data_IF_220175989424
#
_entry.id   IF_220175989424
#
_cell.length_a   1.000
_cell.length_b   1.000
_cell.length_c   1.000
_cell.angle_alpha   90.00
_cell.angle_beta   90.00
_cell.angle_gamma   90.00
#
_symmetry.space_group_name_H-M   'P 1'
#
loop_
_entity.id
_entity.type
_entity.pdbx_description
1 polymer ?
#
# COMPACT_ATOMS: atom_id res chain seq x y z
N UNK A 1 -49.80 21.10 15.15
CA UNK A 1 -48.66 21.72 15.48
C UNK A 1 -48.55 21.10 16.23
N UNK A 2 -47.32 20.04 16.67
CA UNK A 2 -46.54 19.90 17.39
C UNK A 2 -45.55 18.55 17.30
N UNK A 3 -44.35 18.99 17.29
CA UNK A 3 -42.99 17.83 17.07
C UNK A 3 -42.96 17.30 17.86
N UNK A 4 -42.23 16.07 18.18
CA UNK A 4 -40.54 15.35 17.42
C UNK A 4 -40.79 14.50 18.36
N UNK A 5 -39.83 12.98 17.72
CA UNK A 5 -38.64 12.60 18.27
C UNK A 5 -38.35 11.28 17.93
N UNK A 6 -37.14 10.64 17.24
CA UNK A 6 -36.71 9.70 16.93
C UNK A 6 -36.38 9.04 17.40
N UNK A 7 -35.81 7.84 17.54
CA UNK A 7 -35.38 7.07 18.86
C UNK A 7 -34.95 5.24 17.63
N UNK A 8 -33.73 5.44 17.00
CA UNK A 8 -32.86 4.86 17.52
C UNK A 8 -32.88 3.51 18.38
N UNK A 9 -33.32 2.44 18.00
CA UNK A 9 -32.65 1.00 18.55
C UNK A 9 -31.21 0.73 18.18
N UNK A 10 -30.35 1.26 19.33
CA UNK A 10 -29.03 0.29 19.82
C UNK A 10 -29.21 -0.70 20.36
N UNK A 11 -29.54 -1.82 19.96
CA UNK A 11 -29.07 -3.31 20.47
C UNK A 11 -27.48 -3.06 20.96
N UNK A 12 -27.45 -2.72 22.23
CA UNK A 12 -25.88 -3.18 23.03
C UNK A 12 -26.25 -4.61 23.63
N UNK A 13 -25.42 -5.95 22.71
CA UNK A 13 -25.43 -7.03 23.51
C UNK A 13 -23.89 -6.86 24.23
N UNK A 14 -24.25 -6.57 25.23
CA UNK A 14 -23.09 -6.72 26.49
C UNK A 14 -22.91 -8.19 26.86
N UNK A 15 -21.68 -8.69 26.62
CA UNK A 15 -21.76 -10.38 27.48
C UNK A 15 -20.22 -10.03 28.30
N UNK A 16 -19.78 -10.20 29.53
CA UNK A 16 -19.49 -10.26 30.45
C UNK A 16 -18.49 -11.36 30.50
N UNK A 17 -17.03 -11.00 30.53
CA UNK A 17 -15.84 -11.91 30.65
C UNK A 17 -14.67 -11.09 31.42
N UNK A 18 -14.18 -10.70 32.15
CA UNK A 18 -12.91 -10.94 32.81
C UNK A 18 -12.78 -12.27 33.19
N UNK A 19 -11.66 -12.68 31.83
CA UNK A 19 -10.52 -13.49 31.55
C UNK A 19 -9.20 -12.40 31.51
N UNK A 20 -8.20 -13.02 32.74
CA UNK A 20 -7.09 -12.26 32.83
C UNK A 20 -6.07 -13.07 31.95
N UNK A 21 -5.10 -12.23 31.22
CA UNK A 21 -4.10 -13.00 30.58
C UNK A 21 -4.04 -13.50 29.45
N UNK A 22 -4.02 -12.59 28.56
CA UNK A 22 -3.38 -12.18 27.00
C UNK A 22 -4.11 -11.59 26.19
N UNK A 23 -3.68 -9.96 26.06
CA UNK A 23 -4.13 -9.52 25.02
C UNK A 23 -3.91 -10.10 23.51
N UNK A 24 -4.77 -11.04 23.66
CA UNK A 24 -5.22 -11.24 22.47
C UNK A 24 -6.01 -10.30 21.49
N UNK A 25 -5.48 -9.16 21.34
CA UNK A 25 -6.09 -8.22 20.54
C UNK A 25 -7.32 -8.29 19.49
N UNK A 26 -8.73 -8.79 19.55
CA UNK A 26 -9.36 -8.97 18.59
C UNK A 26 -8.95 -7.95 18.11
N UNK A 27 -8.40 -7.54 16.90
CA UNK A 27 -8.83 -6.64 15.99
C UNK A 27 -10.33 -6.59 15.26
N UNK A 28 -10.48 -5.55 15.12
CA UNK A 28 -12.30 -5.14 14.67
C UNK A 28 -11.94 -5.94 13.10
N UNK A 29 -12.73 -6.97 13.22
CA UNK A 29 -12.95 -7.80 12.41
C UNK A 29 -14.16 -6.59 10.93
N UNK A 30 -12.77 -6.35 10.46
CA UNK A 30 -12.89 -5.14 9.38
C UNK A 30 -14.00 -6.09 8.55
N UNK A 31 -15.35 -5.52 8.34
CA UNK A 31 -16.10 -6.17 7.58
C UNK A 31 -15.65 -6.13 6.25
N UNK A 32 -15.20 -7.06 5.16
CA UNK A 32 -14.53 -7.00 4.01
C UNK A 32 -15.82 -6.05 2.85
N UNK A 33 -14.97 -4.79 2.85
CA UNK A 33 -15.30 -4.27 1.97
C UNK A 33 -15.01 -4.71 0.46
N UNK A 34 -15.98 -5.00 -0.35
CA UNK A 34 -15.96 -5.00 -1.65
C UNK A 34 -14.32 -4.64 -2.71
N UNK A 35 -14.20 -3.47 -1.91
CA UNK A 35 -12.84 -2.42 -2.61
C UNK A 35 -11.55 -2.84 -1.60
N UNK A 36 -10.82 -3.12 -2.54
CA UNK A 36 -9.14 -3.67 -1.49
C UNK A 36 -8.06 -2.87 -2.40
N UNK A 37 -7.53 -2.03 -1.99
CA UNK A 37 -6.58 -1.76 -2.76
C UNK A 37 -5.10 -2.00 -1.64
N UNK A 38 -4.52 -2.67 -2.10
CA UNK A 38 -2.94 -3.28 -1.61
C UNK A 38 -1.69 -2.62 -2.00
N UNK A 39 -1.42 -1.64 -1.37
CA UNK A 39 0.03 -0.62 -1.24
C UNK A 39 1.36 -2.18 -0.84
N UNK A 40 1.91 -1.97 -2.25
CA UNK A 40 2.98 -2.58 -2.64
C UNK A 40 4.36 -2.07 -2.75
N UNK A 41 5.13 -2.08 -1.71
CA UNK A 41 6.39 -1.64 -2.19
C UNK A 41 7.65 -2.47 -1.76
N UNK A 42 9.40 -1.93 -1.92
CA UNK A 42 10.05 -2.34 -1.61
C UNK A 42 11.21 -1.50 -1.54
N UNK A 43 12.63 -2.14 -0.60
CA UNK A 43 13.83 -1.16 -0.93
C UNK A 43 14.49 -2.31 -1.32
N UNK A 44 15.57 -2.32 -2.35
CA UNK A 44 16.38 -3.58 -2.61
C UNK A 44 17.80 -2.81 -3.11
N UNK A 45 18.76 -3.40 -2.64
CA UNK A 45 20.10 -3.37 -3.04
C UNK A 45 20.60 -3.87 -4.39
N UNK A 46 21.23 -3.09 -5.17
CA UNK A 46 21.66 -4.08 -6.88
C UNK A 46 22.79 -3.58 -6.82
N UNK A 47 23.70 -4.88 -7.18
CA UNK A 47 25.16 -4.01 -8.08
C UNK A 47 24.90 -3.89 -9.09
N UNK A 48 25.81 -2.65 -9.40
CA UNK A 48 25.34 -2.23 -11.39
C UNK A 48 25.60 -3.64 -11.86
N UNK A 49 24.45 -3.69 -12.73
CA UNK A 49 25.00 -4.23 -13.91
C UNK A 49 25.77 -3.67 -15.11
N UNK A 50 26.07 -4.54 -16.33
CA UNK A 50 26.68 -3.87 -17.25
C UNK A 50 25.89 -3.65 -18.20
N UNK A 51 25.96 -2.26 -19.14
CA UNK A 51 25.14 -1.62 -19.46
C UNK A 51 23.89 -0.29 -18.55
N UNK A 52 24.25 -0.38 -17.41
CA UNK A 52 23.67 0.77 -16.34
C UNK A 52 24.50 1.46 -16.04
N UNK A 53 23.81 3.11 -15.76
CA UNK A 53 25.06 4.28 -15.31
C UNK A 53 25.72 4.01 -14.08
N UNK A 54 25.46 3.17 -13.48
CA UNK A 54 26.31 2.90 -12.24
C UNK A 54 26.85 0.93 -12.15
N UNK A 55 27.10 0.62 -13.37
CA UNK A 55 27.64 -0.80 -13.70
C UNK A 55 28.89 -0.93 -12.73
N UNK A 56 29.68 -0.67 -11.79
CA UNK A 56 31.07 -0.84 -10.97
C UNK A 56 29.90 -0.12 -9.89
N UNK A 57 28.97 -0.03 -9.30
CA UNK A 57 28.70 0.45 -8.07
C UNK A 57 27.52 -0.12 -7.29
N UNK A 58 27.43 -0.11 -6.22
CA UNK A 58 25.72 -0.33 -5.53
C UNK A 58 25.14 0.52 -6.00
N UNK A 59 24.26 0.45 -6.32
CA UNK A 59 22.84 1.39 -6.33
C UNK A 59 21.38 1.14 -5.54
N UNK A 60 20.90 1.65 -4.86
CA UNK A 60 19.58 1.53 -4.19
C UNK A 60 18.16 1.50 -5.18
N UNK A 61 17.31 0.69 -5.19
CA UNK A 61 16.17 0.55 -6.29
C UNK A 61 15.05 0.74 -4.98
N UNK A 62 14.34 1.53 -5.09
CA UNK A 62 12.51 1.46 -4.20
C UNK A 62 11.77 1.96 -5.21
N UNK A 63 10.70 1.23 -4.60
CA UNK A 63 9.68 1.33 -5.47
C UNK A 63 8.21 1.22 -4.60
N UNK A 64 7.11 1.79 -5.25
CA UNK A 64 5.99 1.37 -4.87
C UNK A 64 4.99 1.71 -6.06
N UNK A 65 3.49 0.62 -5.52
CA UNK A 65 2.86 0.05 -6.48
C UNK A 65 1.70 -0.12 -6.17
N UNK A 66 0.43 -0.21 -6.56
CA UNK A 66 -1.01 -0.23 -6.20
C UNK A 66 -1.37 -1.66 -6.80
N UNK A 67 -2.27 -2.46 -6.23
CA UNK A 67 -2.78 -3.50 -6.67
C UNK A 67 -4.34 -4.00 -6.19
N UNK A 68 -5.06 -3.70 -6.79
CA UNK A 68 -6.54 -4.28 -6.62
C UNK A 68 -6.89 -5.38 -6.55
N UNK A 69 -6.51 -5.68 -4.86
CA UNK A 69 -6.40 -7.00 -4.19
C UNK A 69 -8.69 -7.55 -3.98
N UNK A 70 -9.04 -6.87 -4.05
CA UNK A 70 -10.39 -6.84 -3.42
C UNK A 70 -11.11 -6.95 -5.64
N UNK A 71 -12.50 -7.12 -4.73
CA UNK A 71 -13.58 -7.95 -6.24
C UNK A 71 -14.51 -7.12 -7.09
N UNK A 72 -14.22 -5.89 -7.11
CA UNK A 72 -14.76 -4.25 -7.34
C UNK A 72 -13.52 -3.61 -8.28
N UNK A 73 -14.08 -2.88 -9.50
CA UNK A 73 -13.13 -1.91 -9.97
C UNK A 73 -13.20 -0.13 -8.74
N UNK A 74 -12.22 -0.50 -8.69
CA UNK A 74 -11.73 1.47 -8.29
C UNK A 74 -11.49 2.07 -8.99
N UNK A 75 -11.79 3.43 -8.81
CA UNK A 75 -11.90 4.27 -9.64
C UNK A 75 -10.95 5.53 -8.97
N UNK A 76 -10.64 6.34 -9.82
CA UNK A 76 -9.75 7.81 -9.29
C UNK A 76 -8.69 7.52 -8.30
N UNK A 77 -8.15 5.99 -8.49
CA UNK A 77 -6.61 5.37 -7.45
C UNK A 77 -5.46 6.23 -7.57
N UNK A 78 -5.74 7.24 -6.26
CA UNK A 78 -4.24 7.78 -6.15
C UNK A 78 -3.28 7.00 -5.68
N UNK A 79 -1.74 7.19 -5.71
CA UNK A 79 -0.95 6.62 -4.90
C UNK A 79 0.10 7.88 -4.60
N UNK A 80 0.50 7.96 -3.42
CA UNK A 80 1.20 9.03 -3.11
C UNK A 80 2.26 8.46 -2.26
N UNK A 81 3.84 8.53 -2.30
CA UNK A 81 4.78 8.55 -1.81
C UNK A 81 4.60 10.35 -0.90
N UNK A 82 5.28 9.75 0.68
CA UNK A 82 5.50 10.45 1.98
C UNK A 82 6.40 11.55 1.04
N UNK A 83 6.13 13.23 0.80
CA UNK A 83 7.04 14.03 0.58
C UNK A 83 7.87 13.38 -1.00
N UNK A 84 7.00 13.07 -1.67
CA UNK A 84 7.53 12.43 -2.75
C UNK A 84 6.41 12.51 -4.03
N UNK A 85 6.69 11.29 -4.77
CA UNK A 85 5.78 11.38 -6.02
C UNK A 85 4.42 11.09 -5.86
N UNK A 86 3.06 11.61 -6.60
CA UNK A 86 1.94 11.42 -6.66
C UNK A 86 1.74 10.98 -7.86
N UNK A 87 1.00 9.62 -8.08
CA UNK A 87 0.34 8.87 -9.19
C UNK A 87 -1.58 8.60 -9.54
N UNK A 88 -2.30 9.39 -10.60
CA UNK A 88 -3.31 8.98 -10.26
C UNK A 88 -3.43 7.82 -11.64
N UNK A 89 -4.64 7.35 -11.56
CA UNK A 89 -5.15 6.39 -12.15
C UNK A 89 -6.62 6.49 -13.01
N UNK A 90 -7.16 6.33 -13.68
CA UNK A 90 -9.00 6.39 -13.89
C UNK A 90 -9.58 5.45 -12.83
N UNK A 91 -9.11 4.00 -13.74
CA UNK A 91 -9.80 2.87 -12.89
C UNK A 91 -8.34 2.29 -12.53
N UNK A 92 -8.52 0.94 -11.57
CA UNK A 92 -8.19 -0.12 -11.61
C UNK A 92 -8.34 -1.41 -10.83
N UNK A 93 -8.90 -2.63 -12.29
CA UNK A 93 -9.91 -3.38 -12.16
C UNK A 93 -8.97 -4.42 -11.33
N UNK A 94 -10.12 -5.38 -10.47
CA UNK A 94 -9.76 -6.55 -9.85
C UNK A 94 -8.83 -7.25 -9.88
N UNK A 95 -7.40 -7.49 -9.22
CA UNK A 95 -6.25 -8.08 -9.65
C UNK A 95 -5.46 -7.29 -10.42
N UNK A 96 -5.76 -6.34 -10.81
CA UNK A 96 -4.73 -5.00 -12.04
C UNK A 96 -3.88 -4.44 -10.82
N UNK A 97 -2.55 -4.16 -11.29
CA UNK A 97 -1.52 -3.32 -11.31
C UNK A 97 -1.82 -1.87 -11.58
N UNK A 98 -1.36 -0.81 -10.91
CA UNK A 98 -0.61 0.15 -11.41
C UNK A 98 0.75 -0.01 -12.06
N UNK A 99 1.16 -0.57 -12.18
CA UNK A 99 2.83 -1.52 -12.69
C UNK A 99 2.54 -1.37 -14.09
N UNK A 100 3.29 -1.07 -15.09
CA UNK A 100 2.89 -1.45 -16.65
C UNK A 100 3.80 -1.80 -17.37
N UNK A 101 3.25 -2.17 -18.30
CA UNK A 101 4.57 -3.01 -19.25
C UNK A 101 5.33 -2.07 -20.15
N UNK A 102 6.43 -1.84 -19.72
CA UNK A 102 7.60 -0.63 -20.95
C UNK A 102 8.36 -1.57 -21.86
N UNK A 103 7.69 -1.21 -23.09
CA UNK A 103 8.23 -2.67 -24.32
C UNK A 103 9.43 -1.81 -24.42
N UNK A 104 9.92 -0.17 -24.30
CA UNK A 104 11.05 0.03 -24.72
C UNK A 104 12.04 -0.07 -23.68
N UNK A 105 12.03 -0.21 -22.40
CA UNK A 105 12.50 -1.14 -21.14
C UNK A 105 12.59 -2.52 -21.31
N UNK A 106 11.80 -3.07 -22.01
CA UNK A 106 11.67 -4.59 -21.69
C UNK A 106 11.32 -5.27 -20.30
N UNK A 107 10.44 -4.30 -19.28
CA UNK A 107 10.17 -4.42 -18.17
C UNK A 107 8.75 -4.30 -17.52
N UNK A 108 8.41 -4.76 -16.40
CA UNK A 108 7.63 -3.95 -16.01
C UNK A 108 8.11 -2.88 -14.93
N UNK A 109 7.55 -1.53 -15.46
CA UNK A 109 7.20 -0.58 -14.43
C UNK A 109 6.78 -0.19 -13.61
N UNK A 110 7.05 0.23 -12.19
CA UNK A 110 6.57 0.69 -10.53
C UNK A 110 5.68 1.98 -11.44
N UNK A 111 4.93 2.61 -10.69
CA UNK A 111 4.38 4.27 -11.01
C UNK A 111 5.46 5.24 -10.08
N UNK A 112 5.90 4.41 -8.97
CA UNK A 112 6.94 5.64 -7.99
C UNK A 112 7.97 4.09 -8.23
N UNK A 113 9.42 5.05 -8.79
CA UNK A 113 10.13 3.91 -9.10
C UNK A 113 11.37 4.81 -8.64
N UNK A 114 12.75 5.21 -7.87
CA UNK A 114 13.28 5.49 -7.92
C UNK A 114 15.02 4.98 -7.55
N UNK A 115 15.79 5.40 -8.04
CA UNK A 115 17.40 4.75 -7.87
C UNK A 115 18.42 5.63 -7.89
N UNK A 116 19.18 5.45 -6.72
CA UNK A 116 20.69 6.11 -5.80
C UNK A 116 21.30 5.53 -5.67
N UNK A 117 22.36 6.19 -5.85
CA UNK A 117 23.93 6.08 -5.71
C UNK A 117 24.00 5.32 -4.54
N UNK A 118 24.72 3.88 -3.86
CA UNK A 118 24.60 3.64 -2.88
C UNK A 118 23.75 2.87 -2.12
N UNK A 119 23.80 1.78 -1.25
CA UNK A 119 22.83 1.61 -0.40
C UNK A 119 22.69 1.82 1.42
N UNK A 120 23.22 2.89 1.21
CA UNK A 120 22.61 3.65 3.11
C UNK A 120 21.61 3.63 2.75
N UNK A 121 21.21 3.46 4.46
CA UNK A 121 19.63 3.34 4.45
C UNK A 121 19.21 4.16 4.51
N UNK A 122 17.56 3.62 3.73
CA UNK A 122 16.82 4.51 3.03
C UNK A 122 15.05 3.86 3.26
N UNK A 123 14.24 4.82 3.38
CA UNK A 123 12.92 4.22 3.50
C UNK A 123 12.10 4.79 1.93
N UNK A 124 11.27 4.04 1.95
CA UNK A 124 9.81 4.10 0.84
C UNK A 124 8.48 4.45 1.87
N UNK A 125 7.43 5.55 1.58
CA UNK A 125 6.38 5.19 2.58
C UNK A 125 5.23 6.00 1.39
N UNK A 126 4.41 5.53 1.65
CA UNK A 126 3.32 5.82 0.93
C UNK A 126 1.78 5.75 1.25
N UNK A 127 0.71 6.53 1.08
CA UNK A 127 -0.54 5.99 1.03
C UNK A 127 -1.48 5.68 -0.15
N UNK A 128 -2.45 5.15 -0.55
CA UNK A 128 -3.24 5.07 -1.75
C UNK A 128 -4.52 5.04 -1.38
N UNK A 129 -5.49 5.51 -1.93
CA UNK A 129 -7.39 5.68 -1.58
C UNK A 129 -8.19 5.87 -3.24
N UNK A 130 -9.22 5.49 -3.15
CA UNK A 130 -9.87 5.32 -4.53
C UNK A 130 -11.48 6.20 -3.69
N UNK A 131 -12.25 6.01 -4.98
CA UNK A 131 -13.29 6.71 -4.34
C UNK A 131 -14.56 5.87 -3.54
N UNK A 132 -14.44 4.94 -3.91
CA UNK A 132 -14.96 3.56 -3.61
C UNK A 132 -14.65 3.16 -1.89
N UNK A 133 -15.57 2.24 -1.14
CA UNK A 133 -15.15 2.38 0.37
C UNK A 133 -14.16 1.04 -0.01
N UNK A 134 -12.94 1.07 0.90
CA UNK A 134 -11.73 -0.16 0.54
C UNK A 134 -11.69 -0.31 2.16
N UNK A 135 -10.54 -1.40 2.40
CA UNK A 135 -10.32 -1.95 3.43
C UNK A 135 -9.04 -1.04 3.78
N UNK A 136 -8.88 -0.27 4.27
CA UNK A 136 -7.63 0.86 5.13
C UNK A 136 -6.44 0.43 5.66
N UNK A 137 -6.83 -0.46 5.95
CA UNK A 137 -5.44 -1.44 6.41
C UNK A 137 -4.27 -1.76 5.56
N UNK A 138 -4.63 -1.93 4.04
CA UNK A 138 -3.94 -2.36 3.28
C UNK A 138 -3.35 -0.86 2.55
N UNK A 139 -3.82 -0.08 2.58
CA UNK A 139 -3.54 1.47 1.74
C UNK A 139 -2.93 2.24 2.64
N UNK A 140 -1.70 1.91 3.30
CA UNK A 140 -0.73 2.38 4.15
C UNK A 140 0.49 1.26 3.77
N UNK A 141 1.62 1.62 3.60
CA UNK A 141 2.95 0.80 3.53
C UNK A 141 4.10 1.70 4.10
N UNK A 142 5.24 0.87 4.73
CA UNK A 142 6.34 1.64 4.87
C UNK A 142 7.78 0.59 4.59
N UNK A 143 8.61 0.74 4.11
CA UNK A 143 9.56 0.23 3.68
C UNK A 143 10.80 0.78 4.02
N UNK A 144 11.69 -0.40 4.48
CA UNK A 144 13.40 0.29 5.17
C UNK A 144 14.38 -1.05 5.01
N UNK A 145 15.22 -0.30 4.80
CA UNK A 145 16.51 -0.85 4.28
C UNK A 145 17.31 -1.02 5.79
N UNK A 146 17.09 -1.34 7.02
CA UNK A 146 17.78 -1.09 8.05
C UNK A 146 18.55 -2.35 8.22
N UNK A 147 18.18 -3.86 8.01
CA UNK A 147 19.14 -5.22 7.53
C UNK A 147 18.98 -5.98 6.31
N UNK A 148 19.75 -6.32 5.33
CA UNK A 148 20.13 -7.49 4.71
C UNK A 148 21.27 -7.16 4.32
N UNK A 149 22.45 -7.24 4.69
CA UNK A 149 23.92 -7.34 4.17
C UNK A 149 23.44 -8.89 4.57
N UNK A 150 22.65 -9.87 3.90
CA UNK A 150 23.29 -11.29 3.55
C UNK A 150 24.55 -11.74 2.95
N UNK A 151 25.58 -12.07 3.34
CA UNK A 151 27.15 -12.64 2.52
C UNK A 151 26.78 -13.63 1.51
#
# INVERSE_FOLDING_TARGET
>A
MRASLKRAGATVLATVGIAAGTLAGTTPAQAAVPGDLELVGGIECHFGQWGQPWNQAWYMYRYMTVRNAGDTTMHNVILNEINGKSVRIKELKPGETMSKWDAKANRWVRPIETRWFGCFPSSISGFTFANEAENLTNNFGYWQNFRRQDN
#
